data_IF_893102734591
#
_entry.id   IF_893102734591
#
_cell.length_a   1.000
_cell.length_b   1.000
_cell.length_c   1.000
_cell.angle_alpha   90.00
_cell.angle_beta   90.00
_cell.angle_gamma   90.00
#
_symmetry.space_group_name_H-M   'P 1'
#
loop_
_entity.id
_entity.type
_entity.pdbx_description
1 polymer ?
#
# COMPACT_ATOMS: atom_id res chain seq x y z
N UNK A 1 22.30 -41.22 69.41
CA UNK A 1 22.84 -39.83 69.61
C UNK A 1 23.56 -39.77 68.26
N UNK A 2 22.43 -38.57 67.74
CA UNK A 2 22.70 -37.10 67.51
C UNK A 2 24.19 -36.81 67.11
N UNK A 3 23.97 -36.04 65.66
CA UNK A 3 23.21 -34.92 65.16
C UNK A 3 24.15 -34.39 63.84
N UNK A 4 23.44 -33.69 63.45
CA UNK A 4 23.87 -32.27 62.49
C UNK A 4 24.46 -33.16 61.40
N UNK A 5 23.71 -32.66 60.05
CA UNK A 5 23.32 -31.40 59.34
C UNK A 5 24.07 -31.27 58.39
N UNK A 6 24.21 -31.12 56.93
CA UNK A 6 23.78 -29.95 55.95
C UNK A 6 23.42 -30.18 55.21
N UNK A 7 22.39 -29.63 54.39
CA UNK A 7 21.92 -29.44 53.08
C UNK A 7 22.70 -28.75 52.01
N UNK A 8 22.72 -28.39 50.81
CA UNK A 8 23.56 -27.82 49.94
C UNK A 8 22.71 -28.56 48.53
N UNK A 9 21.28 -27.82 48.24
CA UNK A 9 20.91 -28.10 46.67
C UNK A 9 21.23 -26.52 45.79
N UNK A 10 21.78 -26.80 44.66
CA UNK A 10 22.03 -25.70 43.82
C UNK A 10 20.94 -24.57 43.73
N UNK A 11 21.44 -23.34 43.76
CA UNK A 11 20.39 -22.52 43.49
C UNK A 11 20.15 -22.18 41.84
N UNK A 12 19.20 -22.25 41.07
CA UNK A 12 18.78 -22.52 39.47
C UNK A 12 18.36 -20.99 39.85
N UNK A 13 19.30 -19.99 39.40
CA UNK A 13 18.97 -18.61 39.31
C UNK A 13 18.16 -18.46 38.36
N UNK A 14 16.76 -17.73 38.10
CA UNK A 14 15.91 -17.65 37.04
C UNK A 14 16.71 -16.31 36.70
N UNK A 15 16.13 -16.39 35.02
CA UNK A 15 17.03 -15.16 34.23
C UNK A 15 16.64 -14.09 35.17
N UNK A 16 16.92 -12.69 35.02
CA UNK A 16 16.17 -11.84 35.27
C UNK A 16 14.89 -11.21 34.29
N UNK A 17 13.98 -10.46 34.89
CA UNK A 17 12.90 -9.86 34.11
C UNK A 17 13.33 -8.64 33.25
N UNK A 18 12.56 -8.77 32.00
CA UNK A 18 13.10 -7.16 31.22
C UNK A 18 12.59 -5.61 32.10
N UNK A 19 13.57 -5.16 31.68
CA UNK A 19 13.27 -3.89 32.33
C UNK A 19 11.82 -2.99 32.28
N UNK A 20 11.41 -2.59 32.96
CA UNK A 20 10.18 -2.01 32.88
C UNK A 20 10.28 -0.64 32.97
N UNK A 21 10.05 0.04 31.72
CA UNK A 21 9.07 1.49 30.88
C UNK A 21 10.72 2.03 30.57
N UNK A 22 10.40 2.06 29.06
CA UNK A 22 10.90 3.35 28.72
C UNK A 22 9.27 3.79 28.49
N UNK A 23 9.61 5.21 29.00
CA UNK A 23 8.53 5.84 28.36
C UNK A 23 7.68 6.00 27.46
N UNK A 24 6.72 5.72 27.13
CA UNK A 24 6.35 4.92 26.14
C UNK A 24 5.36 6.09 24.96
N UNK A 25 6.47 6.28 23.82
CA UNK A 25 4.86 6.17 22.58
C UNK A 25 3.62 5.31 22.55
N UNK A 26 2.92 5.64 23.63
CA UNK A 26 1.81 5.25 23.81
C UNK A 26 1.06 4.31 22.49
N UNK A 27 1.37 3.35 22.60
CA UNK A 27 0.96 2.81 21.15
C UNK A 27 -0.93 3.16 20.77
N UNK A 28 -0.93 3.81 19.94
CA UNK A 28 -2.01 4.91 19.48
C UNK A 28 -2.90 3.55 19.09
N UNK A 29 -4.13 3.14 19.78
CA UNK A 29 -5.04 2.28 19.01
C UNK A 29 -5.19 1.81 17.72
N UNK A 30 -4.80 0.52 17.61
CA UNK A 30 -4.33 0.42 16.16
C UNK A 30 -5.85 0.66 15.18
N UNK A 31 -6.86 1.25 15.55
CA UNK A 31 -7.84 1.52 14.50
C UNK A 31 -7.57 3.19 14.39
N UNK A 32 -6.95 3.56 15.26
CA UNK A 32 -6.82 5.03 14.86
C UNK A 32 -5.29 5.22 14.14
N UNK A 33 -4.35 4.61 14.07
CA UNK A 33 -3.39 4.20 13.19
C UNK A 33 -4.01 3.85 11.38
N UNK A 34 -4.84 2.94 11.94
CA UNK A 34 -5.97 3.02 10.27
C UNK A 34 -6.56 3.42 9.89
N UNK A 35 -6.96 4.81 10.89
CA UNK A 35 -7.60 5.95 10.44
C UNK A 35 -7.39 6.59 9.66
N UNK A 36 -5.83 6.93 10.28
CA UNK A 36 -4.91 8.20 9.84
C UNK A 36 -4.21 7.15 8.37
N UNK A 37 -4.16 6.28 8.59
CA UNK A 37 -3.40 5.38 7.28
C UNK A 37 -4.60 5.99 5.86
N UNK A 38 -5.60 5.57 6.64
CA UNK A 38 -6.86 5.24 5.25
C UNK A 38 -6.95 6.70 4.58
N UNK A 39 -6.84 8.01 5.67
CA UNK A 39 -7.02 9.20 5.05
C UNK A 39 -5.57 10.35 5.06
N UNK A 40 -4.56 9.54 4.75
CA UNK A 40 -3.39 10.03 3.90
C UNK A 40 -3.73 8.85 2.43
N UNK A 41 -4.28 7.90 2.44
CA UNK A 41 -4.20 7.54 1.31
C UNK A 41 -5.68 8.04 0.36
N UNK A 42 -6.38 8.60 0.84
CA UNK A 42 -7.76 9.28 0.59
C UNK A 42 -7.49 10.46 -0.03
N UNK A 43 -6.40 11.51 0.76
CA UNK A 43 -6.14 12.70 0.49
C UNK A 43 -4.92 12.89 -0.57
N UNK A 44 -4.42 11.29 -0.70
CA UNK A 44 -3.49 10.71 -1.49
C UNK A 44 -4.37 10.80 -3.22
N UNK A 45 -5.40 9.66 -3.16
CA UNK A 45 -6.25 9.94 -3.88
C UNK A 45 -6.81 11.06 -4.74
N UNK A 46 -7.41 11.84 -3.68
CA UNK A 46 -7.95 13.49 -3.90
C UNK A 46 -7.26 14.14 -4.83
N UNK A 47 -5.72 14.42 -4.35
CA UNK A 47 -4.44 14.70 -5.08
C UNK A 47 -4.59 14.47 -6.33
N UNK A 48 -4.34 13.12 -6.98
CA UNK A 48 -4.39 12.58 -7.82
C UNK A 48 -5.28 12.66 -8.71
N UNK A 49 -6.81 12.83 -7.97
CA UNK A 49 -8.14 13.13 -9.31
C UNK A 49 -7.77 14.66 -9.63
N UNK A 50 -7.30 15.73 -8.38
CA UNK A 50 -7.31 16.78 -9.31
C UNK A 50 -5.86 17.54 -10.14
N UNK A 51 -4.68 16.25 -10.65
CA UNK A 51 -3.62 16.15 -11.06
C UNK A 51 -4.20 15.74 -12.70
N UNK A 52 -5.47 15.52 -12.78
CA UNK A 52 -5.71 14.57 -13.57
C UNK A 52 -5.87 15.69 -15.30
N UNK A 53 -6.04 17.10 -15.22
CA UNK A 53 -5.62 18.19 -16.03
C UNK A 53 -4.52 18.65 -16.38
N UNK A 54 -3.64 18.45 -15.64
CA UNK A 54 -1.97 18.43 -15.92
C UNK A 54 -1.28 17.34 -16.29
N UNK A 55 -1.89 15.80 -16.11
CA UNK A 55 -1.01 14.50 -16.55
C UNK A 55 -2.43 13.62 -16.07
N UNK A 56 -3.10 13.55 -17.01
CA UNK A 56 -4.23 12.08 -17.13
C UNK A 56 -3.70 10.91 -16.48
N UNK A 57 -2.26 10.32 -17.50
CA UNK A 57 -1.81 9.27 -16.64
C UNK A 57 -1.16 8.46 -15.84
N UNK A 58 -0.17 10.05 -15.42
CA UNK A 58 0.10 9.77 -13.94
C UNK A 58 -1.06 9.87 -12.66
N UNK A 59 -1.85 10.90 -12.89
CA UNK A 59 -3.18 10.72 -11.92
C UNK A 59 -4.18 9.42 -12.00
N UNK A 60 -3.72 8.74 -13.24
CA UNK A 60 -4.49 7.55 -12.97
C UNK A 60 -3.82 6.39 -12.59
N UNK A 61 -2.72 6.60 -12.59
CA UNK A 61 -1.68 5.92 -11.78
C UNK A 61 -1.80 5.79 -10.30
N UNK A 62 -1.42 7.09 -10.07
CA UNK A 62 -1.64 7.65 -8.75
C UNK A 62 -2.93 7.22 -7.61
N UNK A 63 -4.25 7.53 -8.46
CA UNK A 63 -5.58 7.27 -8.21
C UNK A 63 -5.62 5.25 -7.70
N UNK A 64 -4.77 4.69 -8.98
CA UNK A 64 -5.00 3.49 -8.69
C UNK A 64 -4.22 2.62 -7.56
N UNK A 65 -3.14 2.76 -7.74
CA UNK A 65 -2.04 3.12 -6.49
C UNK A 65 -2.96 3.21 -4.75
N UNK A 66 -3.21 4.50 -4.99
CA UNK A 66 -4.08 5.22 -2.93
C UNK A 66 -5.60 4.18 -3.21
N UNK A 67 -6.26 3.64 -4.43
CA UNK A 67 -7.31 2.39 -3.99
C UNK A 67 -7.06 1.32 -3.90
N UNK A 68 -5.65 0.58 -4.46
CA UNK A 68 -5.54 -0.48 -3.88
C UNK A 68 -5.38 -0.57 -2.19
N UNK A 69 -4.39 0.46 -2.20
CA UNK A 69 -3.49 0.69 -0.72
C UNK A 69 -4.58 0.75 0.34
N UNK A 70 -6.29 1.34 -0.12
CA UNK A 70 -6.90 1.26 0.99
C UNK A 70 -8.19 0.43 0.46
N UNK A 71 -7.90 -0.33 -0.25
CA UNK A 71 -9.11 -1.52 -0.01
C UNK A 71 -8.31 -3.02 0.53
N UNK A 72 -6.39 -3.21 0.42
CA UNK A 72 -5.87 -3.67 1.19
C UNK A 72 -5.51 -3.61 2.36
N UNK A 73 -5.74 -2.05 2.94
CA UNK A 73 -5.91 -1.98 4.50
C UNK A 73 -7.10 -2.40 4.92
N UNK A 74 -8.49 -2.40 4.13
CA UNK A 74 -9.54 -2.64 4.83
C UNK A 74 -9.60 -4.44 4.74
N UNK A 75 -9.24 -4.84 3.77
CA UNK A 75 -8.82 -5.98 3.82
C UNK A 75 -8.56 -6.66 5.20
N UNK A 76 -7.16 -6.32 5.90
CA UNK A 76 -6.14 -6.81 6.34
C UNK A 76 -6.61 -6.74 7.67
N UNK A 77 -7.49 -5.22 8.27
CA UNK A 77 -7.52 -4.90 9.29
C UNK A 77 -9.42 -4.89 8.98
N UNK A 78 -9.76 -6.06 8.44
CA UNK A 78 -11.47 -5.68 8.69
C UNK A 78 -11.91 -5.84 10.03
N UNK A 79 -11.71 -6.31 10.98
CA UNK A 79 -12.17 -7.13 12.58
C UNK A 79 -11.57 -5.20 13.27
N UNK A 80 -11.44 -4.42 12.63
CA UNK A 80 -11.33 -2.96 13.01
C UNK A 80 -12.44 -1.90 12.15
N UNK A 81 -13.20 -2.62 11.11
CA UNK A 81 -13.87 -1.56 10.39
C UNK A 81 -15.01 -2.10 10.57
N UNK A 82 -16.14 -1.21 10.34
CA UNK A 82 -17.64 -1.50 9.83
C UNK A 82 -17.78 -2.44 8.41
N UNK A 83 -18.07 -4.12 8.82
CA UNK A 83 -17.97 -4.95 7.89
C UNK A 83 -18.78 -4.55 6.23
N UNK A 84 -19.97 -3.81 6.73
CA UNK A 84 -20.95 -4.00 5.04
C UNK A 84 -19.93 -2.82 4.61
N UNK A 85 -19.38 -1.51 5.66
CA UNK A 85 -19.10 -0.31 4.66
C UNK A 85 -17.80 -0.21 4.00
N UNK A 86 -16.98 -1.57 4.73
CA UNK A 86 -15.80 -1.84 4.28
C UNK A 86 -15.62 -2.47 3.25
N UNK A 87 -16.65 -3.74 2.75
CA UNK A 87 -17.11 -4.28 1.46
C UNK A 87 -17.70 -3.36 0.81
N UNK A 88 -18.70 -2.38 1.00
CA UNK A 88 -19.38 -1.83 -0.26
C UNK A 88 -18.02 -1.15 -0.72
N UNK A 89 -17.19 0.16 0.35
CA UNK A 89 -15.73 0.88 -0.58
C UNK A 89 -15.05 0.10 -1.40
N UNK A 90 -14.50 -1.23 -0.82
CA UNK A 90 -14.03 -1.91 -1.93
C UNK A 90 -14.38 -2.81 -2.89
N UNK A 91 -15.58 -3.20 -3.05
CA UNK A 91 -16.21 -2.95 -4.23
C UNK A 91 -15.62 -2.38 -5.29
N UNK A 92 -16.55 -0.78 -5.06
CA UNK A 92 -15.89 0.29 -5.56
C UNK A 92 -14.40 0.93 -5.84
N UNK A 93 -13.81 0.58 -4.60
CA UNK A 93 -12.54 0.93 -5.33
C UNK A 93 -11.90 -0.07 -6.56
N UNK A 94 -12.13 -1.46 -6.01
CA UNK A 94 -11.54 -2.64 -6.71
C UNK A 94 -12.83 -2.62 -8.54
N UNK A 95 -13.34 -1.63 -8.37
CA UNK A 95 -14.29 -1.76 -10.14
C UNK A 95 -13.53 -0.51 -10.39
N UNK A 96 -13.39 0.84 -10.06
CA UNK A 96 -12.61 1.90 -10.36
C UNK A 96 -11.29 1.88 -10.61
N UNK A 97 -10.68 0.79 -9.83
CA UNK A 97 -9.07 0.32 -10.42
C UNK A 97 -8.71 -0.02 -11.76
N UNK A 98 -10.10 -1.16 -11.38
CA UNK A 98 -10.27 -1.86 -13.00
C UNK A 98 -10.41 -1.39 -14.23
N UNK A 99 -10.70 -0.31 -13.80
CA UNK A 99 -11.60 0.89 -15.23
C UNK A 99 -9.97 1.72 -15.01
N UNK A 100 -9.62 2.44 -14.38
CA UNK A 100 -8.72 2.82 -14.60
C UNK A 100 -7.76 2.55 -15.32
N UNK A 101 -7.23 1.14 -15.11
CA UNK A 101 -6.05 0.27 -16.02
C UNK A 101 -7.00 -0.28 -17.18
N UNK A 102 -7.89 -0.45 -17.70
CA UNK A 102 -8.06 -0.18 -18.94
C UNK A 102 -8.21 0.55 -19.72
N UNK A 103 -8.37 2.04 -19.14
CA UNK A 103 -8.01 3.28 -20.20
C UNK A 103 -6.68 3.45 -20.16
N UNK A 104 -5.27 3.08 -19.57
CA UNK A 104 -4.07 2.72 -19.65
C UNK A 104 -3.66 2.06 -20.98
N UNK A 105 -4.41 0.37 -20.31
CA UNK A 105 -3.86 -0.52 -21.40
C UNK A 105 -4.45 0.13 -23.06
N UNK A 106 -5.83 1.30 -22.93
CA UNK A 106 -6.26 1.11 -24.40
C UNK A 106 -5.05 2.45 -24.94
N UNK A 107 -4.77 3.08 -24.13
CA UNK A 107 -4.04 4.05 -24.48
C UNK A 107 -2.63 3.68 -25.12
N UNK A 108 -2.03 2.94 -24.07
CA UNK A 108 -0.81 2.01 -24.88
C UNK A 108 -0.64 0.83 -25.64
N UNK A 109 -1.94 0.67 -26.34
CA UNK A 109 -2.38 -0.11 -27.50
C UNK A 109 -2.82 1.06 -28.27
N UNK A 110 -3.13 2.05 -28.42
CA UNK A 110 -3.46 3.21 -29.52
C UNK A 110 -1.69 3.03 -30.18
N UNK A 111 -0.92 3.62 -28.61
CA UNK A 111 0.43 4.08 -29.59
C UNK A 111 1.30 2.78 -30.52
N UNK A 112 0.91 1.69 -29.82
CA UNK A 112 1.45 0.56 -30.42
C UNK A 112 0.82 0.55 -31.54
N UNK A 113 -0.41 0.76 -31.97
CA UNK A 113 -0.89 0.53 -33.37
C UNK A 113 -0.70 1.73 -34.21
N UNK A 114 -0.72 2.71 -33.75
CA UNK A 114 -0.16 3.89 -34.53
C UNK A 114 1.46 3.69 -35.13
N UNK A 115 1.84 3.49 -34.14
CA UNK A 115 3.30 3.14 -34.22
C UNK A 115 3.42 2.21 -36.03
N UNK A 116 2.99 0.82 -35.29
CA UNK A 116 2.85 0.07 -37.17
C UNK A 116 2.11 0.85 -38.03
N UNK A 117 1.06 1.10 -37.96
CA UNK A 117 0.60 2.25 -38.84
C UNK A 117 1.27 2.70 -39.62
N UNK A 118 2.38 3.97 -39.30
CA UNK A 118 3.17 4.75 -39.44
C UNK A 118 4.27 3.69 -39.97
N UNK A 119 4.98 3.06 -39.82
CA UNK A 119 5.64 1.73 -40.39
C UNK A 119 5.23 1.55 -41.70
N UNK A 120 4.00 1.08 -41.38
CA UNK A 120 3.66 0.30 -42.96
C UNK A 120 3.09 1.26 -44.03
N UNK A 121 3.00 3.01 -43.35
CA UNK A 121 2.68 3.66 -44.36
C UNK A 121 3.84 4.25 -44.87
N UNK A 122 5.34 3.86 -44.62
CA UNK A 122 6.90 4.25 -45.20
C UNK A 122 7.25 5.79 -44.44
N UNK A 123 6.26 6.10 -43.12
CA UNK A 123 6.91 7.08 -42.67
C UNK A 123 7.52 6.46 -41.32
N UNK A 124 8.75 6.10 -41.59
CA UNK A 124 10.19 5.96 -40.59
C UNK A 124 10.05 6.45 -39.76
N UNK A 125 9.66 7.29 -38.70
CA UNK A 125 10.52 8.31 -37.48
C UNK A 125 11.96 8.18 -38.10
N UNK A 126 12.39 9.15 -38.17
CA UNK A 126 13.96 9.67 -38.06
C UNK A 126 14.89 8.55 -37.02
N UNK A 127 15.38 7.64 -37.87
CA UNK A 127 16.49 6.87 -36.46
C UNK A 127 17.42 7.95 -36.08
N UNK A 128 17.16 8.24 -34.84
CA UNK A 128 18.08 8.47 -33.71
C UNK A 128 18.99 8.52 -33.62
N UNK A 129 20.05 9.07 -34.68
CA UNK A 129 22.05 8.60 -34.58
C UNK A 129 21.98 8.69 -33.80
N UNK A 130 23.52 8.06 -32.95
CA UNK A 130 23.89 8.50 -31.54
C UNK A 130 25.26 9.27 -31.95
N UNK A 131 25.58 10.61 -31.36
CA UNK A 131 26.87 11.30 -31.87
C UNK A 131 27.91 10.47 -31.49
N UNK A 132 28.63 10.45 -31.90
CA UNK A 132 30.52 10.15 -32.37
C UNK A 132 30.88 10.68 -31.23
#
# INVERSE_FOLDING_TARGET
MAQRHSETAPDTAAPPAPPAGAPGTAALPAGEVLGRYLGDQASAFLRALRLREADEAEAARRMRRSARRIGAALHTFRPLAEPEWAERLRTELNWLSGLLAQEHQYAERLVRLTDALQRLSGRTPPATEPPG
#
